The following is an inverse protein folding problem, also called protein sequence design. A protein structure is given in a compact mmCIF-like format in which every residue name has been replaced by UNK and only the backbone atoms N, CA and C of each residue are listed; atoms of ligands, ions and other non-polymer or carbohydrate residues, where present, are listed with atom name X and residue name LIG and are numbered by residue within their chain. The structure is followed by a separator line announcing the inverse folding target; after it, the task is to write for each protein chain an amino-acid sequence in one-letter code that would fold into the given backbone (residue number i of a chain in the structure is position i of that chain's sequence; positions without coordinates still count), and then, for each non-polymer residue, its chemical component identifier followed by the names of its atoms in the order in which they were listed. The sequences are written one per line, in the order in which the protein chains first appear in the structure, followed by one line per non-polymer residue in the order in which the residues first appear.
data_IF_354691034515
#
_entry.id   IF_354691034515
#
_cell.length_a   1.000
_cell.length_b   1.000
_cell.length_c   1.000
_cell.angle_alpha   90.00
_cell.angle_beta   90.00
_cell.angle_gamma   90.00
#
_symmetry.space_group_name_H-M   'P 1'
#
loop_
_entity.id
_entity.type
_entity.pdbx_description
1 polymer ?
#
# COMPACT_ATOMS: atom_id res chain seq x y z
N UNK A 1 10.50 -48.92 14.90
CA UNK A 1 9.39 -47.48 15.60
C UNK A 1 10.08 -46.19 15.42
N UNK A 2 9.70 -45.46 14.26
CA UNK A 2 10.97 -44.31 14.27
C UNK A 2 9.98 -42.74 14.78
N UNK A 3 10.58 -42.62 15.81
CA UNK A 3 10.14 -41.55 16.66
C UNK A 3 10.38 -39.98 15.59
N UNK A 4 8.70 -39.84 15.14
CA UNK A 4 8.76 -38.52 14.32
C UNK A 4 9.29 -37.25 14.82
N UNK A 5 10.25 -36.67 14.09
CA UNK A 5 10.43 -35.73 14.68
C UNK A 5 9.20 -34.49 14.87
N UNK A 6 9.51 -33.56 15.70
CA UNK A 6 8.17 -32.18 15.78
C UNK A 6 8.62 -31.80 14.49
N UNK A 7 7.80 -31.30 13.74
CA UNK A 7 8.12 -30.23 12.63
C UNK A 7 8.36 -29.17 13.30
N UNK A 8 9.26 -28.76 12.97
CA UNK A 8 10.24 -27.10 13.67
C UNK A 8 9.32 -26.26 13.27
N UNK A 9 8.37 -26.05 14.03
CA UNK A 9 7.95 -24.39 14.27
C UNK A 9 8.78 -23.47 13.35
N UNK A 10 8.46 -23.07 12.30
CA UNK A 10 9.52 -21.93 11.21
C UNK A 10 9.53 -20.86 12.00
N UNK A 11 10.58 -20.39 12.83
CA UNK A 11 10.30 -18.90 13.13
C UNK A 11 10.61 -17.90 12.05
N UNK A 12 9.39 -16.94 12.36
CA UNK A 12 9.29 -16.13 11.64
C UNK A 12 10.56 -15.06 11.57
N UNK A 13 10.59 -14.49 10.19
CA UNK A 13 11.93 -14.01 9.75
C UNK A 13 11.26 -12.44 9.91
N UNK A 14 11.08 -11.68 11.03
CA UNK A 14 10.79 -10.61 11.81
C UNK A 14 11.59 -9.16 10.52
N UNK A 15 13.43 -9.66 10.80
CA UNK A 15 13.72 -8.62 9.65
C UNK A 15 13.02 -8.40 8.61
N UNK A 16 12.96 -9.61 7.80
CA UNK A 16 12.27 -9.48 5.98
C UNK A 16 10.73 -8.64 6.56
N UNK A 17 9.93 -8.97 8.00
CA UNK A 17 8.70 -8.23 8.01
C UNK A 17 8.76 -7.17 8.06
N UNK A 18 9.81 -6.49 8.87
CA UNK A 18 9.83 -5.19 8.97
C UNK A 18 10.13 -4.04 7.55
N UNK A 19 11.01 -5.06 6.77
CA UNK A 19 11.37 -4.62 5.81
C UNK A 19 10.22 -4.41 5.13
N UNK A 20 9.85 -5.37 4.59
CA UNK A 20 8.41 -5.19 4.13
C UNK A 20 7.49 -4.54 4.32
N UNK A 21 6.96 -4.36 5.36
CA UNK A 21 6.18 -3.26 5.95
C UNK A 21 6.81 -1.52 5.90
N UNK A 22 7.61 -1.53 5.57
CA UNK A 22 8.72 -0.17 5.76
C UNK A 22 8.00 0.27 4.24
N UNK A 23 8.66 -0.95 3.15
CA UNK A 23 8.75 -0.73 1.63
C UNK A 23 6.72 -0.23 1.08
N UNK A 24 5.87 -1.05 2.05
CA UNK A 24 4.50 -0.12 2.11
C UNK A 24 4.25 0.86 2.95
N UNK A 25 4.94 1.03 3.99
CA UNK A 25 4.50 2.79 4.58
C UNK A 25 5.07 3.75 3.35
N UNK A 26 6.68 3.06 2.69
CA UNK A 26 7.08 3.94 1.51
C UNK A 26 5.84 4.14 0.47
N UNK A 27 5.49 3.32 -0.16
CA UNK A 27 4.59 3.24 -1.28
C UNK A 27 2.97 3.99 -1.00
N UNK A 28 2.97 3.36 -0.10
CA UNK A 28 1.41 4.67 0.94
C UNK A 28 2.21 6.58 0.84
N UNK A 29 2.96 6.85 1.18
CA UNK A 29 3.47 8.05 1.05
C UNK A 29 3.85 8.66 -0.38
N UNK A 30 4.17 7.83 -0.73
CA UNK A 30 4.22 8.03 -2.72
C UNK A 30 2.88 8.44 -3.24
N UNK A 31 1.59 7.60 -2.89
CA UNK A 31 0.82 7.57 -3.33
C UNK A 31 0.02 8.60 -2.37
N UNK A 32 0.25 8.89 -1.60
CA UNK A 32 -0.61 10.55 -1.51
C UNK A 32 -0.12 11.71 -2.14
N UNK A 33 0.85 11.83 -1.97
CA UNK A 33 2.01 12.83 -3.29
C UNK A 33 1.27 12.85 -4.37
N UNK A 34 1.19 11.97 -4.90
CA UNK A 34 0.56 11.98 -6.20
C UNK A 34 -0.83 11.62 -6.39
N UNK A 35 -1.69 11.72 -5.57
CA UNK A 35 -2.92 12.18 -5.29
C UNK A 35 -3.21 13.68 -4.99
N UNK A 36 -2.43 14.13 -4.18
CA UNK A 36 -2.32 15.84 -4.10
C UNK A 36 -1.66 16.28 -5.21
N UNK A 37 -0.58 15.74 -6.27
CA UNK A 37 0.00 16.69 -6.99
C UNK A 37 -1.74 16.21 -8.47
N UNK A 38 -2.20 15.12 -8.45
CA UNK A 38 -3.47 15.12 -8.92
C UNK A 38 -4.64 16.52 -8.88
N UNK A 39 -4.76 16.45 -7.49
CA UNK A 39 -6.01 17.52 -7.20
C UNK A 39 -5.51 18.88 -7.72
N UNK A 40 -3.78 19.28 -7.72
CA UNK A 40 -3.43 20.29 -8.19
C UNK A 40 -3.37 21.14 -9.38
N UNK A 41 -3.05 19.88 -10.37
CA UNK A 41 -3.07 20.13 -11.64
C UNK A 41 -4.43 19.52 -12.81
N UNK A 42 -5.46 18.89 -12.26
CA UNK A 42 -6.57 18.58 -12.99
C UNK A 42 -8.07 19.22 -12.65
N UNK A 43 -8.21 20.46 -11.67
CA UNK A 43 -9.00 20.79 -11.27
C UNK A 43 -10.14 20.06 -10.79
N UNK A 44 -11.61 20.18 -10.44
CA UNK A 44 -12.47 19.72 -10.26
C UNK A 44 -13.21 18.45 -11.06
N UNK A 45 -12.72 17.54 -11.88
CA UNK A 45 -12.63 16.09 -12.11
C UNK A 45 -13.07 15.25 -11.45
N UNK A 46 -14.02 14.35 -11.55
CA UNK A 46 -14.42 13.27 -10.58
C UNK A 46 -13.49 12.33 -9.81
N UNK A 47 -12.14 11.96 -10.46
CA UNK A 47 -10.74 11.86 -9.58
C UNK A 47 -10.90 12.73 -8.39
N UNK A 48 -10.95 14.08 -8.42
CA UNK A 48 -10.41 14.47 -6.81
C UNK A 48 -11.07 14.17 -5.60
N UNK A 49 -13.03 14.04 -6.11
CA UNK A 49 -13.43 13.15 -5.10
C UNK A 49 -13.06 11.90 -4.58
N UNK A 50 -13.21 11.15 -5.50
CA UNK A 50 -11.86 9.86 -4.99
C UNK A 50 -10.75 10.22 -4.69
N UNK A 51 -9.73 10.68 -5.07
CA UNK A 51 -8.50 11.54 -4.45
C UNK A 51 -8.78 11.48 -2.84
N UNK A 52 -9.77 11.94 -2.40
CA UNK A 52 -9.90 12.56 -0.98
C UNK A 52 -10.13 11.26 -0.25
N UNK A 53 -10.83 10.89 -0.59
CA UNK A 53 -11.56 9.59 0.20
C UNK A 53 -10.58 8.42 0.51
N UNK A 54 -9.56 8.33 -1.30
CA UNK A 54 -8.56 7.44 -0.91
C UNK A 54 -6.99 8.02 -0.25
N UNK A 55 -7.06 9.00 -0.19
CA UNK A 55 -5.94 9.74 0.63
C UNK A 55 -6.35 9.86 2.44
N UNK A 56 -7.42 9.96 2.70
CA UNK A 56 -8.11 9.53 3.56
C UNK A 56 -7.42 8.19 4.06
N UNK A 57 -8.13 7.00 3.60
CA UNK A 57 -8.03 5.81 3.33
C UNK A 57 -6.53 5.23 3.67
N UNK A 58 -5.37 5.62 2.90
CA UNK A 58 -4.11 5.53 2.57
C UNK A 58 -3.72 5.85 3.90
N UNK A 59 -4.00 7.22 4.56
CA UNK A 59 -3.74 7.81 6.05
C UNK A 59 -4.32 6.58 7.21
N UNK A 60 -5.33 6.25 7.17
CA UNK A 60 -5.62 5.04 7.87
C UNK A 60 -4.96 3.55 8.02
N UNK A 61 -4.62 3.25 6.59
CA UNK A 61 -3.61 1.85 6.44
C UNK A 61 -2.18 2.46 7.17
N UNK A 62 -1.97 3.79 6.43
CA UNK A 62 -0.43 3.64 7.14
C UNK A 62 -0.56 3.71 8.74
N UNK A 63 -1.65 4.28 9.44
CA UNK A 63 -1.58 4.00 10.72
C UNK A 63 -1.76 3.03 11.71
N UNK A 64 -2.28 2.07 11.01
CA UNK A 64 -2.27 0.36 10.51
C UNK A 64 -0.71 0.09 10.86
N UNK A 65 -0.19 0.15 9.43
CA UNK A 65 1.01 -0.45 9.02
C UNK A 65 2.32 0.15 10.16
N UNK A 66 1.93 1.45 10.59
CA UNK A 66 3.18 1.71 12.37
C UNK A 66 3.14 1.15 13.36
N UNK A 67 1.45 0.99 13.60
CA UNK A 67 1.31 0.36 14.56
C UNK A 67 1.96 -1.23 14.50
N UNK A 68 1.46 -1.94 13.29
CA UNK A 68 2.26 -3.12 12.83
C UNK A 68 3.53 -3.06 12.79
N UNK A 69 4.34 -2.25 12.66
CA UNK A 69 5.88 -2.04 12.21
C UNK A 69 6.49 -2.10 14.01
N UNK A 70 5.69 -1.14 15.06
CA UNK A 70 6.08 -0.73 16.26
C UNK A 70 5.77 -2.71 17.01
N UNK A 71 4.63 -3.29 16.42
CA UNK A 71 4.47 -4.92 17.33
C UNK A 71 5.43 -5.41 16.69
N UNK A 72 5.83 -5.26 15.56
CA UNK A 72 7.14 -6.60 15.22
C UNK A 72 8.05 -6.04 15.78
N UNK A 73 8.40 -5.28 16.59
CA UNK A 73 9.68 -4.99 17.42
C UNK A 73 10.60 -3.80 16.29
N UNK A 74 9.83 -2.69 15.47
CA UNK A 74 10.33 -1.67 14.87
C UNK A 74 10.40 -0.73 16.24
N UNK A 75 11.42 0.01 16.13
CA UNK A 75 12.07 1.58 16.52
C UNK A 75 10.30 2.39 17.03
N UNK A 76 10.52 2.76 18.34
CA UNK A 76 9.56 4.02 18.75
C UNK A 76 9.47 5.27 17.98
N UNK A 77 10.44 5.43 16.55
CA UNK A 77 10.24 6.04 15.81
C UNK A 77 10.35 5.63 13.94
N UNK A 78 9.21 4.58 14.08
CA UNK A 78 9.22 4.36 12.52
C UNK A 78 8.90 5.39 11.20
N UNK A 79 9.36 6.60 11.51
CA UNK A 79 9.07 7.77 10.62
C UNK A 79 10.81 7.79 10.23
N UNK A 80 11.39 8.05 11.18
CA UNK A 80 12.54 8.81 10.93
C UNK A 80 13.34 7.25 10.51
N UNK A 81 13.10 5.98 10.57
CA UNK A 81 13.97 5.21 10.03
C UNK A 81 13.11 5.15 8.56
N UNK A 82 11.95 4.87 8.07
CA UNK A 82 12.21 5.04 7.26
C UNK A 82 12.29 6.27 5.95
N UNK A 83 12.30 7.58 7.64
CA UNK A 83 13.42 9.03 6.14
C UNK A 83 14.50 8.14 6.44
N UNK A 84 15.36 7.40 6.99
CA UNK A 84 16.80 6.93 6.87
C UNK A 84 16.92 5.71 6.03
N UNK A 85 15.73 4.89 5.64
CA UNK A 85 15.66 3.81 4.85
C UNK A 85 15.71 4.15 3.28
N UNK A 86 14.56 4.89 3.16
CA UNK A 86 14.19 6.06 1.96
C UNK A 86 15.69 6.76 1.68
N UNK A 87 16.01 7.28 2.27
CA UNK A 87 17.62 8.07 2.02
C UNK A 87 18.09 7.25 1.58
N UNK A 88 18.55 6.12 1.71
CA UNK A 88 19.26 5.36 1.11
C UNK A 88 19.18 4.28 0.11
N UNK A 89 17.41 3.89 -0.14
CA UNK A 89 16.90 3.42 -1.29
C UNK A 89 15.84 4.42 -2.92
N UNK A 90 16.28 5.81 -2.21
CA UNK A 90 15.40 6.57 -3.36
C UNK A 90 16.16 7.09 -4.71
N UNK A 91 16.94 6.09 -5.02
CA UNK A 91 17.57 5.85 -6.51
C UNK A 91 16.46 6.05 -7.47
N UNK A 92 15.34 4.88 -7.03
CA UNK A 92 13.60 4.36 -7.83
C UNK A 92 12.59 4.77 -8.01
N UNK A 93 12.35 5.90 -7.16
CA UNK A 93 10.95 6.28 -7.83
C UNK A 93 10.97 7.92 -8.45
N UNK A 94 12.02 7.97 -9.52
CA UNK A 94 12.03 9.05 -10.72
C UNK A 94 10.72 8.17 -11.65
N UNK A 95 9.98 7.56 -11.29
CA UNK A 95 9.05 6.90 -12.25
C UNK A 95 7.71 7.45 -12.34
N UNK A 96 7.23 8.32 -11.23
CA UNK A 96 6.30 9.00 -11.62
C UNK A 96 6.05 10.41 -11.67
N UNK A 97 7.09 10.91 -11.89
CA UNK A 97 7.06 12.23 -12.70
C UNK A 97 6.49 13.08 -13.99
N UNK A 98 5.96 11.84 -14.96
CA UNK A 98 5.04 12.28 -15.79
C UNK A 98 4.09 11.94 -16.28
N UNK A 99 2.87 12.35 -15.19
CA UNK A 99 1.69 12.29 -15.81
C UNK A 99 1.17 13.92 -15.72
N UNK A 100 1.83 14.10 -17.51
CA UNK A 100 1.32 15.23 -17.37
C UNK A 100 0.69 15.05 -19.00
N UNK A 101 -0.53 16.26 -19.16
CA UNK A 101 -1.33 16.12 -20.87
C UNK A 101 -2.46 15.12 -20.99
N UNK A 102 -2.57 14.74 -21.65
CA UNK A 102 -4.24 14.32 -21.72
C UNK A 102 -4.07 12.66 -21.44
N UNK A 103 -2.83 11.99 -21.66
CA UNK A 103 -2.65 10.44 -20.58
C UNK A 103 -2.52 10.70 -19.19
N UNK A 104 -1.89 11.74 -18.59
CA UNK A 104 -1.39 11.81 -16.94
C UNK A 104 -3.25 11.25 -16.21
N UNK A 105 -4.39 11.65 -16.42
CA UNK A 105 -5.18 11.08 -15.48
C UNK A 105 -5.39 9.49 -15.34
N UNK A 106 -5.59 9.09 -16.40
CA UNK A 106 -5.71 7.18 -16.74
C UNK A 106 -3.94 6.61 -16.40
N UNK A 107 -3.17 6.96 -16.85
CA UNK A 107 -1.77 6.55 -15.79
C UNK A 107 -1.97 6.73 -14.50
N UNK A 108 -2.51 7.75 -13.75
CA UNK A 108 -2.48 7.77 -12.35
C UNK A 108 -3.73 7.05 -11.95
N UNK A 109 -4.55 6.81 -12.59
CA UNK A 109 -5.79 5.85 -11.92
C UNK A 109 -5.23 4.32 -11.60
N UNK A 110 -4.31 4.00 -13.46
CA UNK A 110 -3.80 2.78 -13.40
C UNK A 110 -2.64 2.42 -12.09
N UNK A 111 -2.02 3.24 -12.27
CA UNK A 111 -0.74 3.33 -10.63
C UNK A 111 -1.25 3.28 -9.54
N UNK A 112 -2.16 3.71 -9.46
CA UNK A 112 -3.20 3.93 -8.29
C UNK A 112 -3.20 2.43 -8.12
N UNK A 113 -4.23 1.84 -9.22
CA UNK A 113 -4.90 0.96 -8.92
C UNK A 113 -3.91 -0.49 -8.69
N UNK A 114 -2.32 -0.32 -9.20
CA UNK A 114 -1.88 -1.10 -9.08
C UNK A 114 -1.24 -1.14 -7.81
N UNK A 115 -0.94 0.10 -6.75
CA UNK A 115 -0.55 0.53 -5.48
C UNK A 115 -2.03 -0.37 -4.70
N UNK A 116 -2.80 -0.14 -5.14
CA UNK A 116 -4.01 -0.97 -4.15
C UNK A 116 -4.05 -2.18 -3.79
N UNK A 117 -4.03 -3.00 -5.18
CA UNK A 117 -3.29 -4.52 -5.25
C UNK A 117 -2.28 -5.03 -4.67
N UNK A 118 -1.36 -3.78 -4.38
CA UNK A 118 0.07 -3.77 -3.43
C UNK A 118 -0.46 -3.80 -2.24
N UNK A 119 -1.34 -3.51 -1.69
CA UNK A 119 -1.82 -2.53 -0.04
C UNK A 119 -2.67 -4.61 0.04
N UNK A 120 -3.57 -4.54 -0.67
CA UNK A 120 -4.03 -5.68 -0.96
C UNK A 120 -3.48 -7.30 -0.63
N UNK A 121 -2.42 -7.48 -1.44
CA UNK A 121 -1.23 -8.58 -1.14
C UNK A 121 -0.80 -8.62 0.35
N UNK A 122 -0.08 -7.34 0.86
CA UNK A 122 0.37 -7.06 2.13
C UNK A 122 -1.05 -7.38 2.78
N UNK A 123 -1.78 -7.30 3.18
CA UNK A 123 -2.98 -7.48 4.01
C UNK A 123 -3.08 -9.09 3.92
N UNK A 124 -3.05 -9.94 2.91
CA UNK A 124 -3.05 -11.17 2.68
C UNK A 124 -1.87 -11.82 3.25
N UNK A 125 -0.94 -10.99 3.10
CA UNK A 125 0.18 -12.03 3.22
C UNK A 125 0.34 -11.82 4.98
N UNK A 126 0.23 -11.01 5.69
CA UNK A 126 -0.60 -10.56 7.08
C UNK A 126 -1.08 -11.24 8.08
N UNK A 127 -2.54 -11.68 7.05
CA UNK A 127 -4.01 -12.12 7.61
C UNK A 127 -3.03 -13.62 7.65
N UNK A 128 -1.84 -14.48 6.95
CA UNK A 128 -1.63 -15.83 6.87
C UNK A 128 -0.35 -16.07 7.49
N UNK A 129 0.35 -14.62 7.80
CA UNK A 129 1.03 -14.86 9.12
C UNK A 129 0.30 -14.94 10.29
N UNK A 130 -0.80 -14.31 10.84
CA UNK A 130 -1.57 -14.01 11.97
C UNK A 130 -2.22 -15.85 11.90
N UNK A 131 -2.51 -16.36 10.86
CA UNK A 131 -3.17 -17.94 10.97
C UNK A 131 -2.03 -18.61 11.31
N UNK A 132 -0.71 -18.57 10.82
CA UNK A 132 0.36 -19.72 10.95
C UNK A 132 1.18 -19.46 12.11
N UNK A 133 1.39 -18.24 12.36
CA UNK A 133 2.35 -17.96 13.38
C UNK A 133 1.99 -17.28 14.42
N UNK A 134 0.16 -16.60 14.77
CA UNK A 134 -0.24 -15.76 15.60
C UNK A 134 0.18 -14.35 15.87
N UNK A 135 0.83 -14.14 14.62
CA UNK A 135 0.88 -12.47 14.49
C UNK A 135 0.13 -11.71 14.32
N UNK A 136 -0.26 -10.72 15.61
CA UNK A 136 -0.75 -9.33 15.31
C UNK A 136 -2.49 -10.13 15.88
N UNK A 137 -2.62 -10.79 16.73
CA UNK A 137 -3.92 -11.33 16.50
C UNK A 137 -5.47 -10.47 16.92
N UNK A 138 -4.97 -9.10 17.04
CA UNK A 138 -6.08 -8.41 17.28
C UNK A 138 -6.56 -7.73 16.12
N UNK A 139 -5.96 -7.92 15.11
CA UNK A 139 -5.84 -6.77 13.84
C UNK A 139 -7.16 -7.75 12.64
N UNK A 140 -8.07 -6.90 12.34
CA UNK A 140 -8.99 -7.82 11.34
C UNK A 140 -8.64 -7.95 9.80
N UNK A 141 -7.50 -8.70 9.58
CA UNK A 141 -7.28 -8.37 8.26
C UNK A 141 -8.12 -9.12 7.05
N UNK A 142 -9.46 -9.11 7.45
CA UNK A 142 -10.51 -9.83 6.60
C UNK A 142 -10.96 -8.33 6.26
N UNK A 143 -11.24 -7.37 7.23
CA UNK A 143 -12.13 -5.82 7.12
C UNK A 143 -11.07 -4.96 5.94
N UNK A 144 -9.67 -5.33 5.83
CA UNK A 144 -8.36 -4.35 5.33
C UNK A 144 -8.43 -4.85 4.43
N UNK A 145 -8.15 -6.12 3.89
CA UNK A 145 -8.77 -7.06 2.34
C UNK A 145 -9.73 -6.28 2.01
N UNK A 146 -10.86 -6.70 2.35
CA UNK A 146 -12.18 -6.27 1.82
C UNK A 146 -12.60 -4.73 1.48
N UNK A 147 -11.80 -3.68 1.96
CA UNK A 147 -11.60 -2.54 1.76
C UNK A 147 -10.67 -2.29 0.56
N UNK A 148 -9.11 -2.97 0.55
CA UNK A 148 -8.50 -2.78 -1.27
C UNK A 148 -9.43 -3.40 -2.17
N UNK A 149 -10.04 -4.28 -1.74
CA UNK A 149 -10.65 -4.83 -2.78
C UNK A 149 -12.02 -4.04 -3.68
N UNK A 150 -12.79 -3.01 -2.67
CA UNK A 150 -13.94 -1.76 -2.77
C UNK A 150 -12.51 -0.82 -3.52
N UNK A 151 -12.23 -0.32 -2.93
CA UNK A 151 -11.03 0.66 -3.49
C UNK A 151 -10.94 0.15 -4.84
N UNK A 152 -9.58 -0.87 -5.07
CA UNK A 152 -9.55 -1.38 -6.78
C UNK A 152 -10.49 -1.11 -7.55
N UNK A 153 -12.15 -1.81 -7.10
CA UNK A 153 -13.43 -2.03 -7.80
C UNK A 153 -13.62 -0.24 -8.52
N UNK A 154 -13.30 0.61 -7.78
CA UNK A 154 -13.67 2.20 -7.69
C UNK A 154 -13.45 2.94 -8.68
N UNK A 155 -11.83 2.55 -8.41
CA UNK A 155 -10.51 3.00 -9.37
C UNK A 155 -10.00 2.36 -10.54
N UNK A 156 -10.49 1.58 -10.66
CA UNK A 156 -10.83 0.55 -11.89
C UNK A 156 -11.76 1.41 -12.86
N UNK A 157 -12.87 1.02 -12.42
CA UNK A 157 -14.28 1.68 -13.40
C UNK A 157 -13.65 2.80 -13.43
N UNK A 158 -13.19 3.76 -13.05
CA UNK A 158 -12.82 5.71 -13.36
C UNK A 158 -11.94 5.03 -14.61
N UNK A 159 -10.67 4.34 -14.25
CA UNK A 159 -9.18 3.97 -15.22
C UNK A 159 -10.45 3.61 -16.85
N UNK A 160 -11.35 3.00 -16.84
CA UNK A 160 -12.04 2.22 -17.87
C UNK A 160 -12.99 3.18 -18.96
N UNK A 161 -13.51 4.15 -17.79
CA UNK A 161 -14.29 5.54 -18.17
C UNK A 161 -13.46 6.44 -19.33
N UNK A 162 -12.05 6.44 -18.39
CA UNK A 162 -10.99 7.11 -18.81
C UNK A 162 -10.76 7.08 -20.60
N UNK A 163 -10.70 5.59 -20.89
CA UNK A 163 -10.12 5.31 -22.23
C UNK A 163 -10.65 6.03 -23.13
N UNK A 164 -11.40 6.44 -23.32
CA UNK A 164 -12.00 7.17 -24.61
C UNK A 164 -11.35 8.27 -24.25
N UNK A 165 -11.24 9.18 -23.66
CA UNK A 165 -10.37 10.75 -23.24
C UNK A 165 -9.17 10.66 -23.45
N UNK A 166 -8.47 9.25 -23.20
CA UNK A 166 -7.03 8.87 -23.39
C UNK A 166 -6.91 8.13 -24.57
N UNK A 167 -7.51 7.64 -25.32
CA UNK A 167 -7.08 7.09 -26.68
C UNK A 167 -8.26 7.23 -27.91
N UNK A 168 -9.19 7.90 -27.83
CA UNK A 168 -10.25 7.91 -29.07
C UNK A 168 -11.00 9.21 -28.95
#
# INVERSE_FOLDING_TARGET
MATAQPAVAQSVNMSALRAYLLDHLAGGESAIRTLEDFRRHEGRCAVSQLAERLVSDIQADRDVLRRLLREAGGSNNPLRRLFSWLGAKLGGLKFWRRFSGELGPFEGAEILSLGILGKRALWVALRQLQAEAGLFPDEDFGALISKAEEQYQIVEDKRIEMIRQAFL
#
